data_IF_892795552112
#
_entry.id   IF_892795552112
#
_cell.length_a   1.000
_cell.length_b   1.000
_cell.length_c   1.000
_cell.angle_alpha   90.00
_cell.angle_beta   90.00
_cell.angle_gamma   90.00
#
_symmetry.space_group_name_H-M   'P 1'
#
loop_
_entity.id
_entity.type
_entity.pdbx_description
1 polymer ?
#
# COMPACT_ATOMS: atom_id res chain seq x y z
N UNK A 1 -18.31 7.01 -24.60
CA UNK A 1 -18.10 7.57 -23.80
C UNK A 1 -16.85 7.05 -23.27
N UNK A 2 -15.70 7.44 -22.60
CA UNK A 2 -14.74 7.07 -21.72
C UNK A 2 -15.12 6.46 -20.20
N UNK A 3 -14.68 5.84 -19.33
CA UNK A 3 -14.78 5.65 -18.10
C UNK A 3 -14.57 6.99 -17.33
N UNK A 4 -15.20 7.37 -16.07
CA UNK A 4 -15.30 7.94 -14.96
C UNK A 4 -14.89 7.64 -13.90
N UNK A 5 -13.87 7.61 -13.20
CA UNK A 5 -13.18 6.83 -12.11
C UNK A 5 -13.49 7.96 -10.72
N UNK A 6 -13.96 7.47 -9.56
CA UNK A 6 -13.22 8.49 -8.32
C UNK A 6 -12.34 7.65 -7.70
N UNK A 7 -11.32 8.30 -7.31
CA UNK A 7 -10.38 8.26 -6.36
C UNK A 7 -10.22 8.37 -4.95
N UNK A 8 -10.08 7.58 -3.97
CA UNK A 8 -10.24 8.19 -2.61
C UNK A 8 -8.71 8.43 -1.80
N UNK A 9 -8.31 8.81 -1.25
CA UNK A 9 -6.77 8.91 -0.59
C UNK A 9 -6.18 9.30 -1.92
N UNK A 10 -6.53 9.95 -2.59
CA UNK A 10 -5.56 10.65 -3.35
C UNK A 10 -4.69 11.80 -2.95
N UNK A 11 -4.67 11.89 -1.95
CA UNK A 11 -3.45 12.36 -1.06
C UNK A 11 -1.93 11.59 -0.43
N UNK A 12 -2.47 10.61 -0.26
CA UNK A 12 -1.76 9.62 0.25
C UNK A 12 -0.94 8.99 -0.76
N UNK A 13 0.07 8.07 -0.10
CA UNK A 13 1.57 7.20 -0.52
C UNK A 13 1.21 6.41 -1.75
N UNK A 14 0.22 5.74 -1.83
CA UNK A 14 -0.22 4.73 -3.27
C UNK A 14 -1.34 5.42 -4.07
N UNK A 15 -2.71 6.27 -3.47
CA UNK A 15 -3.83 6.72 -3.93
C UNK A 15 -3.32 8.08 -4.46
N UNK A 16 -1.86 8.69 -4.35
CA UNK A 16 -1.19 9.58 -5.26
C UNK A 16 -0.78 9.21 -6.48
N UNK A 17 -0.29 7.91 -6.24
CA UNK A 17 0.39 7.13 -8.01
C UNK A 17 -1.20 6.94 -8.35
N UNK A 18 -1.97 6.48 -8.19
CA UNK A 18 -3.00 5.97 -8.88
C UNK A 18 -3.98 7.24 -8.98
N UNK A 19 -3.96 8.18 -8.63
CA UNK A 19 -4.69 9.52 -9.06
C UNK A 19 -3.23 10.00 -10.71
N UNK A 20 -2.18 10.23 -10.56
CA UNK A 20 -1.20 10.66 -11.25
C UNK A 20 -1.30 9.52 -12.75
N UNK A 21 -1.34 8.27 -12.11
CA UNK A 21 -1.84 6.91 -13.50
C UNK A 21 -2.82 7.53 -14.65
N UNK A 22 -3.75 7.34 -13.71
CA UNK A 22 -5.50 7.56 -13.77
C UNK A 22 -5.36 8.72 -14.57
N UNK A 23 -4.67 10.13 -14.25
CA UNK A 23 -5.05 11.26 -15.08
C UNK A 23 -4.08 11.37 -16.28
N UNK A 24 -3.18 9.95 -16.29
CA UNK A 24 -2.61 9.96 -18.20
C UNK A 24 -2.93 8.48 -18.71
N UNK A 25 -4.05 8.10 -18.40
CA UNK A 25 -4.75 7.06 -19.04
C UNK A 25 -5.88 7.52 -20.05
N UNK A 26 -5.39 7.34 -21.81
CA UNK A 26 -6.11 7.20 -22.32
C UNK A 26 -7.81 6.83 -22.40
N UNK A 27 -8.23 5.73 -21.61
CA UNK A 27 -9.43 4.89 -21.59
C UNK A 27 -10.03 5.92 -20.73
N UNK A 28 -9.41 6.79 -19.48
CA UNK A 28 -10.33 7.57 -19.13
C UNK A 28 -10.73 9.31 -19.30
N UNK A 29 -12.01 9.58 -19.33
CA UNK A 29 -12.71 10.96 -19.78
C UNK A 29 -12.20 11.79 -18.52
N UNK A 30 -12.84 11.31 -17.34
CA UNK A 30 -12.88 12.20 -16.17
C UNK A 30 -12.31 11.12 -14.88
N UNK A 31 -11.38 11.67 -14.21
CA UNK A 31 -10.56 11.53 -12.84
C UNK A 31 -11.17 12.08 -11.75
N UNK A 32 -12.09 11.87 -11.04
CA UNK A 32 -12.41 12.71 -9.38
C UNK A 32 -11.68 12.49 -8.53
N UNK A 33 -10.97 12.97 -7.70
CA UNK A 33 -9.96 12.75 -6.47
C UNK A 33 -11.18 13.46 -5.05
N UNK A 34 -11.58 12.36 -4.41
CA UNK A 34 -12.17 12.94 -2.89
C UNK A 34 -10.92 13.44 -2.22
N UNK A 35 -10.69 14.51 -1.34
CA UNK A 35 -9.68 15.36 -0.74
C UNK A 35 -10.34 16.13 -0.06
N UNK A 36 -9.94 15.62 1.66
CA UNK A 36 -10.33 16.54 2.43
C UNK A 36 -9.95 18.20 2.69
N UNK A 37 -8.75 18.48 2.05
CA UNK A 37 -8.08 19.54 1.87
C UNK A 37 -7.64 19.75 0.71
N UNK A 38 -8.90 20.53 -0.03
CA UNK A 38 -8.05 20.79 -2.01
C UNK A 38 -6.89 21.83 -2.18
N UNK A 39 -6.07 22.32 -1.02
CA UNK A 39 -4.83 22.41 -1.10
C UNK A 39 -3.74 22.27 -1.11
N UNK A 40 -4.20 20.68 -0.14
CA UNK A 40 -3.49 19.52 -0.16
C UNK A 40 -2.96 18.84 -1.16
N UNK A 41 -4.06 18.81 -2.54
CA UNK A 41 -4.01 17.78 -3.52
C UNK A 41 -3.15 18.46 -3.93
N UNK A 42 -2.05 17.26 -4.96
CA UNK A 42 -0.76 17.46 -5.28
C UNK A 42 -0.88 18.66 -6.16
N UNK A 43 -0.16 19.25 -6.01
CA UNK A 43 -0.03 20.53 -7.11
C UNK A 43 0.57 19.74 -8.76
N UNK A 44 0.96 18.88 -8.40
CA UNK A 44 1.65 18.12 -9.41
C UNK A 44 0.44 16.68 -10.25
N UNK A 45 -1.00 17.91 -10.37
CA UNK A 45 -1.46 16.77 -11.22
C UNK A 45 -0.94 17.97 -12.89
N UNK A 46 0.15 17.21 -13.27
CA UNK A 46 0.46 17.90 -14.55
C UNK A 46 -0.71 18.10 -15.09
N UNK A 47 -1.36 19.09 -15.71
CA UNK A 47 -2.46 19.32 -16.92
C UNK A 47 -2.21 18.17 -17.51
N UNK A 48 -3.37 17.31 -17.45
CA UNK A 48 -2.88 15.95 -18.36
C UNK A 48 -2.29 15.97 -19.37
N UNK A 49 -1.82 14.69 -20.27
CA UNK A 49 -1.02 15.68 -21.12
C UNK A 49 -2.20 15.71 -22.16
N UNK A 50 -1.72 16.07 -23.11
CA UNK A 50 -2.42 16.18 -24.64
C UNK A 50 -3.64 14.56 -24.64
N UNK A 51 -4.66 14.42 -24.46
CA UNK A 51 -5.85 13.73 -24.44
C UNK A 51 -5.57 12.97 -23.24
N UNK A 52 -4.93 13.07 -21.88
CA UNK A 52 -5.72 12.36 -20.93
C UNK A 52 -6.58 12.65 -20.18
N UNK A 53 -7.09 12.32 -18.92
CA UNK A 53 -9.00 12.71 -18.75
C UNK A 53 -8.66 13.92 -17.89
N UNK A 54 -9.83 14.18 -17.69
CA UNK A 54 -9.99 15.61 -17.01
C UNK A 54 -9.84 15.44 -15.98
N UNK A 55 -9.55 15.86 -14.89
CA UNK A 55 -8.72 15.60 -13.67
C UNK A 55 -9.78 16.92 -12.67
N UNK A 56 -10.81 16.29 -11.67
CA UNK A 56 -11.69 17.49 -10.88
C UNK A 56 -11.49 16.91 -9.47
N UNK A 57 -11.50 17.79 -8.68
CA UNK A 57 -11.01 17.49 -7.13
C UNK A 57 -12.34 17.81 -6.35
N UNK A 58 -12.71 17.10 -5.81
CA UNK A 58 -14.36 17.08 -4.72
C UNK A 58 -13.60 17.31 -3.33
N UNK A 59 -13.78 18.44 -2.70
CA UNK A 59 -13.49 18.35 -1.17
C UNK A 59 -14.57 17.54 -0.52
N UNK A 60 -14.14 16.53 0.60
CA UNK A 60 -15.28 15.36 1.28
C UNK A 60 -14.12 14.81 2.33
N UNK A 61 -14.86 14.16 2.94
CA UNK A 61 -14.12 13.17 4.65
C UNK A 61 -15.11 11.95 3.86
N UNK A 62 -14.66 10.73 3.94
CA UNK A 62 -15.15 9.36 3.80
C UNK A 62 -15.85 8.70 4.49
N UNK A 63 -15.82 9.92 6.06
CA UNK A 63 -16.40 9.44 7.14
C UNK A 63 -17.92 10.79 7.30
N UNK A 64 -18.20 11.34 6.03
CA UNK A 64 -19.20 12.15 5.70
C UNK A 64 -19.64 11.52 4.87
N UNK A 65 -20.81 10.53 5.06
CA UNK A 65 -22.21 9.97 3.98
C UNK A 65 -21.95 11.11 3.04
N UNK A 66 -22.71 12.47 3.55
CA UNK A 66 -23.10 13.45 2.41
C UNK A 66 -21.57 13.65 0.78
N UNK A 67 -20.43 13.49 1.54
CA UNK A 67 -19.88 14.19 0.94
C UNK A 67 -19.46 13.18 -0.12
N UNK A 68 -19.97 11.48 0.46
CA UNK A 68 -19.58 10.44 -0.27
C UNK A 68 -20.62 10.36 -1.60
N UNK A 69 -21.52 10.73 -1.06
CA UNK A 69 -22.94 10.60 -2.48
C UNK A 69 -22.42 11.66 -3.26
N UNK A 70 -21.88 12.73 -3.32
CA UNK A 70 -21.61 14.04 -3.95
C UNK A 70 -20.45 13.41 -4.59
N UNK A 71 -19.37 12.81 -4.63
CA UNK A 71 -18.44 11.90 -5.05
C UNK A 71 -18.59 11.06 -5.94
N UNK A 72 -19.89 10.34 -5.54
CA UNK A 72 -20.02 9.15 -6.31
C UNK A 72 -21.14 9.23 -7.59
N UNK A 73 -21.68 10.65 -7.35
CA UNK A 73 -22.33 11.04 -8.86
C UNK A 73 -22.00 10.77 -9.98
N UNK A 74 -22.67 9.99 -10.84
CA UNK A 74 -21.90 9.87 -12.33
C UNK A 74 -20.79 9.44 -12.13
N UNK A 75 -19.81 8.29 -11.65
CA UNK A 75 -19.30 7.32 -11.65
C UNK A 75 -19.18 6.33 -12.19
N UNK A 76 -18.50 5.57 -12.77
CA UNK A 76 -18.63 4.14 -13.64
C UNK A 76 -17.65 3.29 -12.58
N UNK A 77 -16.51 3.99 -12.24
CA UNK A 77 -15.68 2.85 -11.18
C UNK A 77 -15.31 4.09 -9.92
N UNK A 78 -14.70 3.06 -8.87
CA UNK A 78 -14.30 3.34 -7.53
C UNK A 78 -13.26 3.15 -7.29
N UNK A 79 -11.86 3.62 -6.99
CA UNK A 79 -10.81 3.05 -6.50
C UNK A 79 -10.61 3.66 -5.22
N UNK A 80 -10.92 2.85 -3.82
CA UNK A 80 -10.91 3.37 -2.97
C UNK A 80 -9.35 3.33 -1.88
N UNK A 81 -8.64 4.08 -1.78
CA UNK A 81 -7.28 4.29 -1.48
C UNK A 81 -6.82 4.64 -0.01
N UNK A 82 -8.35 5.29 0.59
CA UNK A 82 -8.46 6.10 1.73
C UNK A 82 -8.38 4.97 3.09
N UNK A 83 -7.17 5.68 3.96
CA UNK A 83 -6.77 4.55 4.84
C UNK A 83 -6.76 5.51 6.12
N UNK A 84 -7.04 5.17 7.42
CA UNK A 84 -6.27 5.34 8.47
C UNK A 84 -5.14 4.28 8.71
N UNK A 85 -3.89 4.61 9.49
CA UNK A 85 -2.89 4.04 10.04
C UNK A 85 -2.26 4.33 11.60
N UNK A 86 -2.18 3.67 12.16
CA UNK A 86 -2.07 3.91 13.62
C UNK A 86 -2.84 4.77 14.24
N UNK A 87 -2.69 5.48 15.25
CA UNK A 87 -3.66 6.57 16.18
C UNK A 87 -4.91 5.60 17.07
N UNK A 88 -5.86 6.17 17.10
CA UNK A 88 -7.05 5.91 18.19
C UNK A 88 -7.82 4.95 17.35
N UNK A 89 -8.43 4.03 17.84
CA UNK A 89 -9.23 3.07 17.32
C UNK A 89 -10.27 3.30 16.95
N UNK A 90 -10.68 4.37 17.43
CA UNK A 90 -12.10 5.20 16.53
C UNK A 90 -11.85 5.51 15.56
N UNK A 91 -10.99 6.30 15.11
CA UNK A 91 -10.78 7.11 13.75
C UNK A 91 -10.29 5.91 12.83
N UNK A 92 -9.72 4.80 13.41
CA UNK A 92 -9.55 3.96 12.93
C UNK A 92 -10.94 3.08 11.87
N UNK A 93 -11.55 2.97 12.83
CA UNK A 93 -13.07 2.57 12.71
C UNK A 93 -13.61 3.32 11.90
N UNK A 94 -14.23 4.93 12.15
CA UNK A 94 -14.81 5.44 11.17
C UNK A 94 -14.07 5.28 9.90
N UNK A 95 -12.98 5.78 9.81
CA UNK A 95 -12.13 5.64 8.49
C UNK A 95 -12.30 4.44 7.45
N UNK A 96 -11.56 3.07 8.40
CA UNK A 96 -11.36 1.98 7.52
C UNK A 96 -12.30 1.05 7.67
N UNK A 97 -13.35 1.08 8.66
CA UNK A 97 -14.71 0.19 7.89
C UNK A 97 -16.15 1.21 8.27
N UNK A 98 -16.94 1.80 8.42
CA UNK A 98 -17.81 2.56 8.56
C UNK A 98 -17.69 4.08 7.38
N UNK A 99 -16.27 3.98 7.13
CA UNK A 99 -16.08 5.12 5.79
C UNK A 99 -16.00 4.00 4.45
N UNK A 100 -15.84 3.15 4.15
CA UNK A 100 -15.51 1.89 3.56
C UNK A 100 -17.21 1.91 3.04
N UNK A 101 -17.84 0.97 3.94
CA UNK A 101 -19.00 1.16 4.15
C UNK A 101 -19.92 1.80 3.43
N UNK A 102 -20.31 3.37 3.79
CA UNK A 102 -20.19 3.90 2.94
C UNK A 102 -20.31 4.90 2.01
N UNK A 103 -19.12 4.59 1.57
CA UNK A 103 -18.46 4.77 0.19
C UNK A 103 -18.93 3.57 -0.58
N UNK A 104 -18.99 2.32 -0.11
CA UNK A 104 -19.85 1.09 -0.94
C UNK A 104 -21.19 1.27 -0.92
N UNK A 105 -21.75 1.98 -0.12
CA UNK A 105 -23.29 2.52 -0.90
C UNK A 105 -23.92 3.49 -1.34
N UNK A 106 -22.71 4.42 -1.30
CA UNK A 106 -22.83 5.60 -2.09
C UNK A 106 -22.18 5.06 -3.35
N UNK A 107 -21.60 4.22 -3.71
CA UNK A 107 -21.00 3.97 -5.06
C UNK A 107 -21.89 3.08 -5.70
N UNK A 108 -22.68 2.11 -4.46
CA UNK A 108 -23.85 1.58 -5.42
C UNK A 108 -25.40 2.10 -5.96
N UNK A 109 -25.45 3.22 -5.42
CA UNK A 109 -26.86 3.86 -5.26
C UNK A 109 -26.24 4.68 -6.29
N UNK A 110 -25.22 5.21 -6.78
CA UNK A 110 -25.08 5.90 -8.21
C UNK A 110 -24.30 5.38 -9.21
N UNK A 111 -24.67 3.90 -8.57
CA UNK A 111 -24.75 2.95 -9.99
C UNK A 111 -23.00 2.28 -10.67
N UNK A 112 -22.46 3.30 -10.01
CA UNK A 112 -20.92 2.22 -9.91
C UNK A 112 -20.71 0.98 -10.33
N UNK A 113 -20.60 0.38 -11.72
CA UNK A 113 -20.35 -0.57 -12.28
C UNK A 113 -18.95 -1.27 -11.09
N UNK A 114 -18.24 -0.81 -11.23
CA UNK A 114 -16.71 -1.59 -10.30
C UNK A 114 -16.60 -0.68 -8.76
N UNK A 115 -15.83 -0.82 -8.25
CA UNK A 115 -15.53 -1.00 -6.55
C UNK A 115 -13.98 -1.67 -6.68
N UNK A 116 -12.72 -1.25 -6.65
CA UNK A 116 -11.58 -1.52 -6.01
C UNK A 116 -11.27 -1.30 -4.96
N UNK A 117 -10.91 -1.81 -4.20
CA UNK A 117 -10.56 -1.47 -2.74
C UNK A 117 -9.13 -2.20 -2.32
N UNK A 118 -7.93 -1.22 -1.94
CA UNK A 118 -6.62 -1.11 -1.47
C UNK A 118 -6.92 -1.65 -0.25
N UNK A 119 -6.42 -2.80 0.14
CA UNK A 119 -5.99 -3.67 1.25
C UNK A 119 -4.93 -3.82 1.85
N UNK A 120 -4.67 -5.12 2.92
CA UNK A 120 -3.44 -5.40 3.04
C UNK A 120 -3.23 -6.51 3.49
N UNK A 121 -1.91 -7.55 3.09
CA UNK A 121 -2.29 -8.85 3.61
C UNK A 121 -1.91 -9.34 5.16
N UNK A 122 -1.89 -8.27 5.62
CA UNK A 122 -1.72 -8.59 7.20
C UNK A 122 -3.25 -8.30 7.74
N UNK A 123 -3.93 -8.56 6.94
CA UNK A 123 -5.53 -9.35 7.57
C UNK A 123 -5.61 -10.61 8.42
N UNK A 124 -4.19 -11.27 7.59
CA UNK A 124 -4.33 -12.54 8.07
C UNK A 124 -3.31 -12.77 8.83
N UNK A 125 -2.70 -11.19 9.92
CA UNK A 125 -2.02 -11.87 11.25
C UNK A 125 -0.75 -12.11 10.92
N UNK A 126 -0.12 -12.54 11.64
CA UNK A 126 1.40 -13.22 11.33
C UNK A 126 1.86 -14.20 11.36
N UNK A 127 1.95 -14.31 10.27
CA UNK A 127 3.38 -15.86 9.71
C UNK A 127 3.38 -16.93 10.38
N UNK A 128 4.36 -17.28 9.81
CA UNK A 128 4.88 -17.95 8.65
C UNK A 128 3.93 -17.58 7.33
N UNK A 129 3.81 -17.42 6.56
CA UNK A 129 3.48 -17.66 5.39
C UNK A 129 4.32 -18.02 3.99
N UNK A 130 3.97 -18.93 3.60
CA UNK A 130 4.70 -19.71 2.58
C UNK A 130 4.23 -19.96 0.89
N UNK A 131 3.89 -19.02 -0.01
CA UNK A 131 3.82 -19.29 -1.21
C UNK A 131 1.82 -19.33 -0.86
N UNK A 132 1.61 -18.56 -0.32
CA UNK A 132 0.29 -18.20 0.52
C UNK A 132 -0.91 -17.90 -0.33
N UNK A 133 -1.77 -19.15 -0.97
CA UNK A 133 -2.47 -18.57 -2.34
C UNK A 133 -3.56 -18.67 -2.11
N UNK A 134 -4.28 -16.89 -2.58
CA UNK A 134 -5.97 -16.47 -2.25
C UNK A 134 -6.84 -17.87 -1.51
N UNK A 135 -7.43 -16.86 -0.50
CA UNK A 135 -8.52 -17.86 -0.16
C UNK A 135 -8.67 -18.82 0.68
N UNK A 136 -6.80 -19.10 0.99
CA UNK A 136 -6.34 -20.20 1.66
C UNK A 136 -6.20 -20.25 3.18
N UNK A 137 -5.85 -18.43 3.40
CA UNK A 137 -6.18 -17.99 4.96
C UNK A 137 -6.88 -17.57 5.75
N UNK A 138 -6.86 -17.56 7.27
CA UNK A 138 -8.12 -16.78 7.21
C UNK A 138 -8.46 -15.69 7.82
N UNK A 139 -8.98 -15.00 7.94
CA UNK A 139 -8.49 -13.53 8.60
C UNK A 139 -8.43 -13.71 9.79
N UNK A 140 -7.35 -13.00 10.07
CA UNK A 140 -6.62 -13.30 11.66
C UNK A 140 -6.19 -12.13 12.13
N UNK A 141 -6.89 -10.62 12.01
CA UNK A 141 -5.92 -9.57 12.08
C UNK A 141 -5.34 -9.08 13.61
N UNK A 142 -4.22 -8.94 13.78
CA UNK A 142 -3.89 -8.38 15.60
C UNK A 142 -3.70 -7.25 15.49
N UNK A 143 -3.16 -6.34 14.82
CA UNK A 143 -3.64 -4.58 14.68
C UNK A 143 -4.74 -4.36 14.87
N UNK A 144 -5.25 -3.36 15.47
CA UNK A 144 -6.41 -2.24 15.06
C UNK A 144 -6.83 -1.42 13.81
N UNK A 145 -4.97 -1.27 13.08
CA UNK A 145 -5.71 -1.25 11.99
C UNK A 145 -5.95 -2.23 10.88
N UNK A 146 -5.22 -3.45 11.02
CA UNK A 146 -5.70 -4.79 10.46
C UNK A 146 -7.09 -5.06 9.94
N UNK A 147 -7.43 -4.99 11.90
CA UNK A 147 -8.82 -4.93 12.12
C UNK A 147 -10.18 -4.74 11.77
N UNK A 148 -10.10 -2.88 11.47
CA UNK A 148 -10.81 -2.22 10.81
C UNK A 148 -10.84 -2.36 9.44
N UNK A 149 -9.50 -2.78 8.98
CA UNK A 149 -9.94 -3.05 7.33
C UNK A 149 -10.04 -4.31 6.54
N UNK A 150 -9.78 -5.23 7.54
CA UNK A 150 -10.56 -6.44 7.27
C UNK A 150 -12.04 -5.93 7.76
N UNK A 151 -12.77 -5.68 8.54
CA UNK A 151 -14.15 -5.05 8.44
C UNK A 151 -14.31 -4.17 6.85
N UNK A 152 -13.52 -3.42 6.63
CA UNK A 152 -14.21 -2.90 5.34
C UNK A 152 -13.90 -3.46 4.33
N UNK A 153 -13.21 -4.68 3.80
CA UNK A 153 -12.87 -5.12 3.00
C UNK A 153 -14.34 -5.94 2.93
N UNK A 154 -15.29 -6.65 4.13
CA UNK A 154 -16.42 -7.30 3.69
C UNK A 154 -17.63 -6.59 2.94
N UNK A 155 -17.73 -5.53 3.25
CA UNK A 155 -18.80 -4.67 2.38
C UNK A 155 -18.10 -4.35 0.76
N UNK A 156 -17.01 -4.23 0.32
CA UNK A 156 -16.35 -4.85 -0.89
C UNK A 156 -17.01 -5.58 -1.46
N UNK A 157 -16.43 -6.73 -0.84
CA UNK A 157 -16.98 -8.17 -1.49
C UNK A 157 -18.15 -8.49 -1.66
N UNK A 158 -18.97 -8.46 -0.25
CA UNK A 158 -20.25 -8.41 -0.58
C UNK A 158 -21.12 -7.54 -1.60
N UNK A 159 -20.76 -6.78 -1.84
CA UNK A 159 -20.69 -5.55 -3.37
C UNK A 159 -20.85 -5.75 -4.52
N UNK A 160 -19.66 -7.32 -4.60
CA UNK A 160 -19.21 -8.06 -5.93
C UNK A 160 -17.67 -7.34 -5.72
N UNK A 161 -17.63 -6.53 -5.31
CA UNK A 161 -15.93 -5.67 -5.85
C UNK A 161 -14.95 -6.49 -5.78
N UNK A 162 -13.44 -5.92 -5.95
CA UNK A 162 -12.60 -6.44 -5.89
C UNK A 162 -12.01 -5.63 -4.39
N UNK A 163 -11.01 -6.50 -3.73
CA UNK A 163 -10.32 -6.14 -2.97
C UNK A 163 -8.53 -6.68 -3.03
N UNK A 164 -7.71 -5.70 -3.06
CA UNK A 164 -5.86 -5.92 -3.19
C UNK A 164 -5.49 -5.68 -2.13
N UNK A 165 -4.65 -7.32 -1.76
CA UNK A 165 -4.07 -7.24 -0.60
C UNK A 165 -2.71 -7.08 -0.57
N UNK A 166 -1.86 -5.84 -0.95
CA UNK A 166 -0.17 -6.01 -0.68
C UNK A 166 0.40 -6.08 0.39
N UNK A 167 1.56 -6.70 0.55
CA UNK A 167 2.27 -6.92 1.84
C UNK A 167 3.18 -5.75 1.82
N UNK A 168 4.52 -5.81 1.33
CA UNK A 168 5.36 -4.50 1.44
C UNK A 168 5.11 -3.56 0.18
N UNK A 169 4.72 -2.46 0.71
CA UNK A 169 4.87 -1.62 -0.54
C UNK A 169 6.25 -1.12 -0.17
N UNK A 170 6.91 -0.26 -1.54
CA UNK A 170 8.12 0.22 -1.06
C UNK A 170 7.94 1.28 -2.29
N UNK A 171 9.21 2.09 -2.56
CA UNK A 171 9.15 3.41 -3.39
C UNK A 171 9.08 4.77 -2.95
N UNK A 172 9.34 5.17 -3.88
CA UNK A 172 9.05 7.21 -3.74
C UNK A 172 7.88 7.35 -2.88
N UNK A 173 7.85 7.83 -1.50
CA UNK A 173 6.79 8.10 -0.89
C UNK A 173 6.90 7.12 0.52
N UNK A 174 7.25 6.08 0.42
CA UNK A 174 7.58 5.01 1.40
C UNK A 174 7.88 6.00 2.56
N UNK A 175 7.22 5.75 3.87
CA UNK A 175 7.65 6.23 4.92
C UNK A 175 7.60 5.40 6.46
N UNK A 176 6.76 3.97 5.71
CA UNK A 176 6.64 3.07 6.48
C UNK A 176 8.40 1.75 6.51
N UNK A 177 8.07 1.03 5.49
CA UNK A 177 8.27 -0.23 5.38
C UNK A 177 9.87 0.05 5.10
N UNK A 178 10.79 0.99 4.25
CA UNK A 178 12.24 1.26 4.46
C UNK A 178 12.65 1.68 5.37
N UNK A 179 12.20 3.07 5.35
CA UNK A 179 12.09 3.71 6.94
C UNK A 179 12.22 2.80 8.52
N UNK A 180 11.09 1.52 8.32
CA UNK A 180 11.27 0.62 9.79
C UNK A 180 12.09 -0.32 9.58
N UNK A 181 12.75 -0.46 8.73
CA UNK A 181 13.68 -1.66 8.09
C UNK A 181 15.24 -0.76 8.99
N UNK A 182 15.47 0.26 8.76
CA UNK A 182 16.07 1.51 9.09
C UNK A 182 16.36 1.48 10.24
N UNK A 183 15.19 1.45 10.71
CA UNK A 183 15.39 1.92 12.37
C UNK A 183 15.54 1.07 13.27
N UNK A 184 15.08 -0.69 12.87
CA UNK A 184 15.19 -2.21 13.12
C UNK A 184 16.70 -1.85 12.93
N UNK A 185 17.45 -1.63 11.84
CA UNK A 185 19.16 -2.10 11.50
C UNK A 185 19.76 -0.77 12.56
N UNK A 186 19.50 0.27 12.98
CA UNK A 186 20.17 1.29 13.29
C UNK A 186 19.76 1.17 14.96
N UNK A 187 19.29 0.32 15.79
CA UNK A 187 18.84 -0.15 16.99
C UNK A 187 19.82 -1.50 17.24
N UNK A 188 20.76 -1.84 16.50
CA UNK A 188 21.45 -3.33 16.73
C UNK A 188 22.69 -2.96 16.50
N UNK A 189 24.02 -3.30 17.45
CA UNK A 189 25.19 -3.64 17.49
C UNK A 189 26.46 -3.75 16.25
N UNK A 190 25.31 -4.05 15.79
CA UNK A 190 25.98 -5.00 14.38
C UNK A 190 24.99 -5.42 13.20
N UNK A 191 25.29 -6.31 12.08
CA UNK A 191 24.65 -6.17 10.87
C UNK A 191 23.46 -7.53 11.65
N UNK A 192 22.15 -7.04 11.11
CA UNK A 192 21.38 -8.44 10.59
C UNK A 192 21.99 -9.22 9.67
N UNK A 193 21.80 -10.64 10.85
CA UNK A 193 22.15 -11.68 9.65
C UNK A 193 20.83 -12.38 9.06
N UNK A 194 20.98 -12.37 8.31
CA UNK A 194 19.47 -13.26 7.24
C UNK A 194 19.30 -14.25 8.27
N UNK A 195 17.38 -14.71 7.87
CA UNK A 195 17.04 -15.53 8.49
C UNK A 195 16.84 -16.66 7.35
N UNK A 196 16.97 -16.75 6.00
CA UNK A 196 16.32 -17.07 5.03
C UNK A 196 14.90 -16.63 4.68
N UNK A 197 14.02 -15.76 5.55
CA UNK A 197 13.01 -15.31 4.91
C UNK A 197 12.49 -14.99 3.74
N UNK A 198 11.28 -15.09 3.40
CA UNK A 198 10.99 -14.49 2.22
C UNK A 198 9.28 -13.26 2.40
N UNK A 199 9.64 -12.47 1.25
CA UNK A 199 8.90 -11.65 1.61
C UNK A 199 8.01 -11.15 0.17
N UNK A 200 6.98 -10.74 0.51
CA UNK A 200 6.12 -10.44 -0.83
C UNK A 200 5.98 -8.52 -1.21
N UNK A 201 7.12 -8.08 -1.71
CA UNK A 201 7.25 -6.49 -2.27
C UNK A 201 6.12 -5.95 -3.57
N UNK A 202 5.86 -5.48 -3.65
CA UNK A 202 5.81 -4.33 -4.33
C UNK A 202 6.05 -2.88 -4.45
N UNK A 203 6.64 -2.77 -5.77
CA UNK A 203 7.01 -1.11 -6.39
C UNK A 203 5.31 -0.57 -6.01
N UNK A 204 5.76 1.25 -5.91
CA UNK A 204 4.29 1.80 -5.52
C UNK A 204 3.96 1.85 -6.89
N UNK A 205 4.65 2.48 -8.08
CA UNK A 205 3.95 2.76 -9.11
C UNK A 205 3.38 1.44 -9.56
N UNK A 206 3.66 0.18 -9.47
CA UNK A 206 3.47 -1.15 -9.74
C UNK A 206 1.92 -1.59 -9.52
N UNK A 207 1.95 -1.01 -8.33
CA UNK A 207 0.83 -0.79 -7.00
C UNK A 207 -0.37 -0.45 -7.80
N UNK A 208 -0.06 0.79 -8.08
CA UNK A 208 -0.97 2.18 -8.77
C UNK A 208 -1.21 1.75 -9.79
N UNK A 209 -0.69 1.02 -11.13
CA UNK A 209 -0.59 0.61 -12.37
C UNK A 209 -1.86 -0.77 -12.28
N UNK A 210 -1.48 -1.48 -11.24
CA UNK A 210 -2.22 -2.96 -10.38
C UNK A 210 -3.77 -2.25 -10.25
N UNK A 211 -3.85 -1.35 -9.49
CA UNK A 211 -5.11 -0.90 -9.04
C UNK A 211 -5.88 -0.49 -10.28
N UNK A 212 -5.68 0.29 -11.23
CA UNK A 212 -5.83 1.15 -12.22
C UNK A 212 -6.49 -0.06 -13.13
N UNK A 213 -5.82 -0.70 -13.55
CA UNK A 213 -6.13 -1.87 -14.27
C UNK A 213 -7.03 -2.83 -13.60
N UNK A 214 -7.36 -3.21 -12.44
CA UNK A 214 -8.20 -3.76 -11.52
C UNK A 214 -9.34 -2.85 -12.03
N UNK A 215 -9.61 -2.20 -11.45
CA UNK A 215 -10.93 -0.94 -12.18
C UNK A 215 -11.37 -0.66 -13.38
N UNK A 216 -10.19 -1.11 -14.62
CA UNK A 216 -10.84 -0.93 -15.61
C UNK A 216 -11.00 -2.18 -16.64
N UNK A 217 -9.97 -3.48 -16.42
CA UNK A 217 -10.11 -4.42 -17.14
C UNK A 217 -11.40 -4.98 -16.83
N UNK A 218 -11.89 -5.37 -18.65
CA UNK A 218 -12.87 -6.35 -17.95
C UNK A 218 -12.72 -7.77 -17.27
N UNK A 219 -11.62 -8.25 -17.56
CA UNK A 219 -11.53 -9.38 -17.06
C UNK A 219 -11.78 -9.60 -15.52
N UNK A 220 -11.17 -8.45 -14.91
CA UNK A 220 -11.41 -8.50 -13.22
C UNK A 220 -12.45 -8.74 -13.07
N UNK A 221 -12.33 -10.07 -11.93
CA UNK A 221 -13.61 -10.60 -10.92
C UNK A 221 -13.74 -9.99 -9.75
N UNK A 222 -15.01 -10.18 -9.13
CA UNK A 222 -14.90 -9.87 -7.58
C UNK A 222 -14.09 -10.80 -6.44
N UNK A 223 -13.97 -10.29 -5.76
CA UNK A 223 -13.14 -11.63 -4.53
C UNK A 223 -11.88 -10.54 -4.28
N UNK A 224 -10.83 -11.27 -3.71
CA UNK A 224 -9.49 -10.93 -3.00
C UNK A 224 -8.21 -11.57 -3.76
N UNK A 225 -7.66 -10.40 -4.08
CA UNK A 225 -6.38 -10.55 -4.63
C UNK A 225 -5.01 -10.41 -3.27
N UNK A 226 -4.03 -10.72 -3.67
CA UNK A 226 -2.68 -10.72 -3.08
C UNK A 226 -1.97 -9.96 -4.43
N UNK A 227 -1.83 -8.84 -4.32
CA UNK A 227 -0.50 -8.01 -5.12
C UNK A 227 0.60 -7.72 -4.52
N UNK A 228 1.56 -8.88 -5.16
CA UNK A 228 2.81 -8.68 -4.82
C UNK A 228 3.75 -8.61 -6.43
N UNK A 229 4.70 -8.54 -6.61
CA UNK A 229 5.72 -9.07 -7.88
C UNK A 229 5.74 -10.66 -7.42
N UNK A 230 5.54 -11.25 -8.67
CA UNK A 230 5.54 -13.05 -8.58
C UNK A 230 6.78 -13.82 -7.79
N UNK A 231 8.17 -13.14 -8.04
CA UNK A 231 9.32 -13.38 -7.47
C UNK A 231 9.39 -12.26 -5.67
N UNK A 232 9.26 -13.47 -4.92
CA UNK A 232 9.55 -12.93 -3.46
C UNK A 232 10.97 -12.51 -3.26
N UNK A 233 10.95 -11.76 -2.16
CA UNK A 233 12.40 -10.90 -2.19
C UNK A 233 12.90 -11.61 -0.65
N UNK A 234 13.92 -12.69 -0.72
CA UNK A 234 14.49 -12.82 0.58
C UNK A 234 14.93 -11.59 1.45
N UNK A 235 15.01 -11.59 2.91
CA UNK A 235 15.94 -10.89 3.82
C UNK A 235 17.14 -10.21 3.69
N UNK A 236 17.73 -11.25 3.07
CA UNK A 236 18.76 -10.82 2.52
C UNK A 236 19.63 -9.63 1.91
N UNK A 237 18.45 -10.23 1.02
CA UNK A 237 18.42 -9.31 -0.87
C UNK A 237 17.95 -7.88 0.09
N UNK A 238 17.11 -7.85 0.47
CA UNK A 238 16.36 -6.67 1.23
C UNK A 238 17.33 -5.74 2.00
N UNK A 239 17.98 -6.47 3.22
CA UNK A 239 18.87 -6.40 4.12
C UNK A 239 20.00 -5.68 3.13
N UNK A 240 20.61 -5.96 2.21
CA UNK A 240 21.77 -5.78 1.46
C UNK A 240 21.37 -4.53 0.61
N UNK A 241 19.89 -4.12 0.56
CA UNK A 241 19.88 -3.11 -0.89
C UNK A 241 19.09 -1.92 0.10
N UNK A 242 19.08 -2.38 1.55
CA UNK A 242 18.71 -0.97 2.62
C UNK A 242 19.96 -0.84 3.55
N UNK A 243 20.60 -1.26 3.65
CA UNK A 243 22.19 -0.72 4.09
C UNK A 243 22.79 0.23 3.72
N UNK A 244 23.05 0.79 2.26
CA UNK A 244 23.88 1.77 2.15
C UNK A 244 22.83 3.32 2.78
N UNK A 245 21.75 2.98 3.17
CA UNK A 245 20.89 3.95 3.72
C UNK A 245 21.19 4.41 4.87
N UNK A 246 21.49 3.67 5.59
CA UNK A 246 22.30 4.02 6.59
C UNK A 246 23.64 5.28 6.90
N UNK A 247 23.62 5.78 7.95
CA UNK A 247 24.50 7.04 8.69
C UNK A 247 25.62 5.91 8.24
N UNK A 248 26.80 6.86 7.76
CA UNK A 248 28.62 6.15 7.46
C UNK A 248 28.42 6.06 9.23
N UNK A 249 28.53 6.89 10.05
CA UNK A 249 28.94 6.79 11.34
C UNK A 249 27.94 5.69 12.46
N UNK A 250 26.84 4.94 11.78
CA UNK A 250 26.45 3.64 12.22
C UNK A 250 26.94 2.45 11.28
N UNK A 251 27.41 2.68 10.34
CA UNK A 251 27.77 1.37 9.97
C UNK A 251 29.51 1.36 10.08
N UNK A 252 29.82 2.53 10.38
CA UNK A 252 31.75 2.39 10.70
C UNK A 252 32.05 2.12 12.32
N UNK A 253 30.74 2.29 13.25
CA UNK A 253 30.68 1.38 14.81
C UNK A 253 29.78 -0.08 14.51
N UNK A 254 29.59 -1.05 13.88
CA UNK A 254 28.97 -2.16 13.96
C UNK A 254 30.01 -3.37 14.64
N UNK A 255 29.64 -3.67 15.20
CA UNK A 255 30.29 -5.25 15.51
C UNK A 255 30.12 -6.17 15.02
N UNK A 256 30.06 -7.61 15.15
CA UNK A 256 29.94 -8.47 14.87
C UNK A 256 28.29 -8.91 14.04
N UNK A 257 28.32 -9.51 13.36
CA UNK A 257 26.86 -9.61 13.02
C UNK A 257 25.93 -10.30 13.99
N UNK A 258 24.82 -9.95 13.81
CA UNK A 258 23.58 -10.58 15.58
C UNK A 258 22.71 -11.47 14.39
N UNK A 259 22.27 -12.56 14.93
CA UNK A 259 21.65 -13.47 14.83
C UNK A 259 20.06 -12.92 15.10
N UNK A 260 18.94 -13.32 14.65
CA UNK A 260 17.80 -13.22 14.97
C UNK A 260 17.08 -12.91 16.45
N UNK A 261 17.70 -14.27 17.45
CA UNK A 261 17.43 -14.57 18.17
C UNK A 261 18.15 -13.87 19.15
N UNK A 262 19.45 -13.74 18.84
CA UNK A 262 20.11 -12.48 19.96
C UNK A 262 19.33 -11.15 19.55
N UNK A 263 18.88 -10.75 18.41
CA UNK A 263 18.53 -9.32 18.05
C UNK A 263 17.02 -9.54 18.99
N UNK A 264 16.39 -10.66 18.84
CA UNK A 264 15.34 -10.14 19.64
C UNK A 264 15.36 -10.23 21.39
N UNK A 265 16.17 -10.62 21.79
CA UNK A 265 17.12 -10.20 23.01
C UNK A 265 17.08 -8.75 23.78
N UNK A 266 18.05 -8.61 22.55
CA UNK A 266 18.54 -7.32 22.62
C UNK A 266 17.43 -6.01 22.04
N UNK A 267 16.60 -6.24 21.68
CA UNK A 267 15.48 -5.58 21.33
C UNK A 267 14.18 -5.76 22.43
N UNK A 268 13.84 -5.82 23.29
CA UNK A 268 13.03 -6.37 23.92
C UNK A 268 12.49 -4.80 24.67
N UNK A 269 13.34 -4.02 24.88
CA UNK A 269 13.23 -3.08 25.42
C UNK A 269 12.85 -2.27 24.43
N UNK A 270 12.69 -2.04 22.92
CA UNK A 270 12.29 -1.38 22.07
C UNK A 270 10.98 -1.87 21.25
N UNK A 271 9.88 -1.64 21.53
CA UNK A 271 8.81 -2.23 20.97
C UNK A 271 8.41 -2.27 19.21
N UNK A 272 8.88 -0.87 18.85
CA UNK A 272 9.25 -0.65 17.76
C UNK A 272 9.90 -1.29 16.86
N UNK A 273 10.89 -1.46 17.14
CA UNK A 273 12.49 -2.28 16.56
C UNK A 273 11.91 -3.93 16.55
N UNK A 274 11.34 -4.02 17.72
CA UNK A 274 11.08 -5.65 17.88
C UNK A 274 9.86 -5.97 16.91
N UNK A 275 9.09 -5.05 16.66
CA UNK A 275 7.95 -5.03 16.01
C UNK A 275 8.50 -5.05 14.15
N UNK A 276 9.41 -4.44 13.82
CA UNK A 276 10.39 -4.86 12.53
C UNK A 276 10.98 -5.86 12.69
N UNK A 277 11.42 -6.30 13.39
CA UNK A 277 12.32 -7.65 13.43
C UNK A 277 11.55 -8.89 13.14
N UNK A 278 10.11 -8.85 14.22
CA UNK A 278 9.27 -10.24 14.24
C UNK A 278 8.80 -10.23 12.24
N UNK A 279 8.44 -8.54 11.73
CA UNK A 279 8.09 -9.01 10.23
C UNK A 279 8.72 -9.43 9.50
N UNK A 280 10.31 -9.04 9.64
CA UNK A 280 11.58 -9.94 8.50
C UNK A 280 11.85 -11.20 9.40
N UNK A 281 11.74 -11.44 10.26
CA UNK A 281 12.43 -12.81 10.57
C UNK A 281 11.38 -14.00 10.23
N UNK A 282 10.20 -13.59 9.71
CA UNK A 282 9.05 -14.46 9.23
C UNK A 282 8.70 -14.60 7.79
N UNK A 283 8.38 -15.81 6.94
CA UNK A 283 8.00 -15.76 6.01
C UNK A 283 6.76 -14.96 5.48
N UNK A 284 6.49 -13.86 4.44
CA UNK A 284 5.20 -13.45 4.40
C UNK A 284 5.15 -13.49 2.98
N UNK A 285 5.12 -14.61 2.05
CA UNK A 285 5.28 -14.93 0.63
C UNK A 285 3.61 -15.13 0.40
N UNK A 286 3.00 -14.69 -0.52
CA UNK A 286 1.82 -14.79 -0.74
C UNK A 286 1.80 -14.98 -2.35
N UNK A 287 1.39 -15.54 -2.61
CA UNK A 287 1.14 -16.58 -4.30
C UNK A 287 0.11 -16.44 -5.10
N UNK A 288 0.03 -14.71 -6.03
CA UNK A 288 -1.37 -15.33 -6.83
C UNK A 288 -1.10 -14.30 -8.08
N UNK A 289 -1.17 -15.25 -9.52
CA UNK A 289 -0.86 -14.83 -10.34
C UNK A 289 -2.04 -14.55 -11.17
N UNK A 290 -3.21 -14.16 -10.43
CA UNK A 290 -4.93 -13.58 -11.20
C UNK A 290 -4.36 -12.31 -11.71
N UNK A 291 -3.98 -11.01 -10.49
CA UNK A 291 -3.52 -9.88 -11.03
C UNK A 291 -3.13 -9.42 -11.87
N UNK A 292 -2.30 -10.24 -12.94
CA UNK A 292 -1.33 -10.50 -13.78
C UNK A 292 -1.62 -10.72 -14.94
N UNK A 293 -2.43 -11.13 -14.66
CA UNK A 293 -3.74 -11.84 -16.34
C UNK A 293 -5.13 -11.01 -16.06
N UNK A 294 -5.24 -10.65 -15.47
CA UNK A 294 -6.91 -10.52 -14.96
C UNK A 294 -7.11 -8.75 -14.77
N UNK A 295 -5.85 -8.24 -14.50
CA UNK A 295 -5.89 -7.02 -14.81
C UNK A 295 -5.09 -6.32 -16.09
N UNK A 296 -4.54 -6.85 -16.67
CA UNK A 296 -4.32 -6.62 -18.40
C UNK A 296 -2.69 -5.53 -18.11
N UNK A 297 -2.28 -6.07 -16.82
CA UNK A 297 -0.79 -5.96 -16.92
C UNK A 297 -0.09 -6.94 -16.18
N UNK A 298 1.32 -6.23 -16.74
CA UNK A 298 2.38 -7.49 -16.46
C UNK A 298 3.11 -7.15 -14.75
N UNK A 299 3.80 -7.45 -14.19
CA UNK A 299 4.32 -7.21 -12.96
C UNK A 299 5.39 -6.21 -12.99
N UNK A 300 5.90 -5.83 -14.32
CA UNK A 300 7.26 -5.12 -14.25
C UNK A 300 8.31 -5.79 -14.15
N UNK A 301 9.56 -4.64 -13.79
CA UNK A 301 10.93 -5.39 -13.60
C UNK A 301 10.74 -6.06 -11.77
N UNK A 302 11.51 -6.73 -11.05
CA UNK A 302 11.62 -7.24 -9.69
C UNK A 302 12.42 -6.20 -9.00
N UNK A 303 12.28 -6.48 -7.73
CA UNK A 303 12.80 -5.46 -6.30
C UNK A 303 14.46 -4.93 -6.98
N UNK A 304 15.38 -5.99 -6.61
CA UNK A 304 16.35 -5.36 -7.44
C UNK A 304 16.89 -4.57 -8.52
N UNK A 305 16.51 -4.60 -9.40
CA UNK A 305 16.05 -4.11 -10.70
C UNK A 305 15.29 -2.71 -10.58
N UNK A 306 14.40 -2.31 -9.80
CA UNK A 306 13.49 -0.81 -9.53
C UNK A 306 14.01 -0.14 -8.22
N UNK A 307 14.81 -0.96 -7.26
CA UNK A 307 14.66 -0.28 -5.56
C UNK A 307 15.58 0.95 -5.65
N UNK A 308 17.31 0.68 -6.86
CA UNK A 308 17.89 1.77 -6.93
C UNK A 308 17.79 2.93 -7.25
N UNK A 309 16.28 2.91 -7.82
CA UNK A 309 15.87 4.12 -8.57
C UNK A 309 14.75 5.22 -7.46
N UNK A 310 14.73 4.29 -6.41
CA UNK A 310 14.13 5.59 -5.43
C UNK A 310 15.08 5.85 -4.12
N UNK A 311 16.50 5.33 -4.56
CA UNK A 311 17.55 5.62 -3.52
C UNK A 311 17.37 7.09 -2.83
N UNK A 312 17.67 8.31 -3.91
CA UNK A 312 17.51 9.54 -4.43
C UNK A 312 16.33 9.78 -3.29
N UNK A 313 15.29 9.75 -3.25
CA UNK A 313 14.12 10.23 -2.63
C UNK A 313 14.29 9.55 -0.81
N UNK A 314 14.86 8.50 -0.55
CA UNK A 314 14.79 7.73 0.61
C UNK A 314 15.92 8.78 1.38
N UNK A 315 16.69 8.73 0.93
CA UNK A 315 18.29 9.60 1.37
C UNK A 315 18.04 11.22 1.87
N UNK A 316 16.68 12.03 0.98
CA UNK A 316 16.53 12.61 1.09
C UNK A 316 15.32 12.61 2.35
N UNK A 317 14.78 12.16 2.50
CA UNK A 317 13.91 11.47 3.47
C UNK A 317 14.67 11.65 5.19
N UNK A 318 15.65 10.76 4.97
CA UNK A 318 16.19 10.65 5.80
C UNK A 318 17.31 11.65 6.02
N UNK A 319 17.73 12.54 5.65
CA UNK A 319 17.93 14.08 5.87
C UNK A 319 17.10 14.68 6.65
N UNK A 320 15.99 14.72 5.95
CA UNK A 320 14.55 15.58 6.52
C UNK A 320 14.72 15.82 8.13
N UNK A 321 14.52 13.90 8.36
CA UNK A 321 14.08 13.44 9.59
C UNK A 321 15.54 13.87 10.48
N UNK A 322 16.53 13.53 10.29
CA UNK A 322 17.86 14.13 10.94
C UNK A 322 18.11 15.70 11.50
N UNK A 323 17.50 16.48 10.93
CA UNK A 323 17.17 18.05 10.93
C UNK A 323 16.16 17.91 11.93
N UNK A 324 15.04 17.47 11.79
CA UNK A 324 14.10 17.54 12.65
C UNK A 324 14.18 17.18 14.01
N UNK A 325 15.27 16.24 14.45
CA UNK A 325 15.25 15.59 15.36
C UNK A 325 16.81 16.28 16.19
#
# INVERSE_FOLDING_TARGET
MGTRLLVTGATGFIGGRVAAAAAAHPDLDRVRLLVRNPDAAPAAHPQAPAGGAVVETVQGDVRDAGSLRRACEGVDAVIHCASAIGGEEELLRAVNDHGTRDLVDAARRAGAGRIVSLSTASVHGRGPFRAAAPDTLPLAPVSATSRTRAAGERYVLDAGGTVLRPHLVYGTGDRQVVPGILTLLAALPGPLAGSGSLHSLIEVESLAGALLGAALSPATGPGAYYLAHPDPVSDDELLAAVDPLLPESVRAARGPAVDFAEARTLLAGNPLAAHHLEMFGLDHWFADERPWTDFGRGPGPGFTAVFPRHLSWYRRLLAERAEAS
#
